data_IF_729235311523
#
_entry.id   IF_729235311523
#
_cell.length_a   1.000
_cell.length_b   1.000
_cell.length_c   1.000
_cell.angle_alpha   90.00
_cell.angle_beta   90.00
_cell.angle_gamma   90.00
#
_symmetry.space_group_name_H-M   'P 1'
#
loop_
_entity.id
_entity.type
_entity.pdbx_description
1 polymer ?
#
# COMPACT_ATOMS: atom_id res chain seq x y z
N UNK A 1 -40.32 -51.22 -15.79
CA UNK A 1 -39.97 -50.27 -16.19
C UNK A 1 -39.24 -49.26 -14.83
N UNK A 2 -39.83 -49.63 -13.77
CA UNK A 2 -39.37 -49.03 -12.21
C UNK A 2 -37.96 -49.07 -12.43
N UNK A 3 -37.32 -50.15 -12.53
CA UNK A 3 -35.52 -50.12 -11.92
C UNK A 3 -34.81 -49.63 -12.91
N UNK A 4 -35.17 -49.49 -14.53
CA UNK A 4 -34.55 -48.53 -15.28
C UNK A 4 -34.61 -47.13 -14.65
N UNK A 5 -35.79 -47.06 -14.24
CA UNK A 5 -36.46 -45.27 -13.94
C UNK A 5 -34.85 -44.82 -13.10
N UNK A 6 -35.03 -46.07 -11.65
CA UNK A 6 -34.13 -46.00 -10.67
C UNK A 6 -32.54 -46.17 -11.05
N UNK A 7 -32.17 -46.86 -12.04
CA UNK A 7 -30.51 -46.64 -12.52
C UNK A 7 -30.09 -45.35 -13.53
N UNK A 8 -31.42 -44.74 -14.56
CA UNK A 8 -31.49 -43.77 -14.86
C UNK A 8 -30.79 -42.51 -14.05
N UNK A 9 -31.53 -42.52 -12.92
CA UNK A 9 -31.26 -41.38 -11.33
C UNK A 9 -30.07 -41.56 -10.86
N UNK A 10 -30.09 -42.81 -10.59
CA UNK A 10 -28.68 -43.03 -9.67
C UNK A 10 -27.44 -42.27 -10.66
N UNK A 11 -27.67 -43.03 -12.19
CA UNK A 11 -26.42 -42.58 -13.43
C UNK A 11 -26.30 -41.36 -13.04
N UNK A 12 -27.49 -39.92 -13.04
CA UNK A 12 -28.03 -38.80 -13.86
C UNK A 12 -26.92 -38.42 -12.05
N UNK A 13 -27.54 -38.69 -10.44
CA UNK A 13 -26.96 -38.26 -9.74
C UNK A 13 -25.07 -38.45 -9.04
N UNK A 14 -24.69 -39.60 -9.87
CA UNK A 14 -23.25 -39.64 -9.87
C UNK A 14 -22.46 -39.20 -10.87
N UNK A 15 -23.30 -38.26 -11.69
CA UNK A 15 -22.84 -37.39 -12.91
C UNK A 15 -23.23 -36.10 -12.65
N UNK A 16 -23.66 -35.90 -12.11
CA UNK A 16 -24.08 -34.02 -11.06
C UNK A 16 -22.73 -34.24 -10.53
N UNK A 17 -21.83 -33.88 -10.81
CA UNK A 17 -20.53 -32.99 -10.49
C UNK A 17 -20.06 -33.34 -8.71
N UNK A 18 -19.52 -34.48 -8.91
CA UNK A 18 -18.85 -34.32 -7.57
C UNK A 18 -18.05 -33.50 -7.12
N UNK A 19 -17.79 -32.62 -5.67
CA UNK A 19 -16.78 -31.83 -5.03
C UNK A 19 -15.71 -31.93 -5.79
N UNK A 20 -15.47 -33.05 -6.22
CA UNK A 20 -13.84 -33.20 -6.48
C UNK A 20 -13.73 -32.75 -7.93
N UNK A 21 -14.46 -32.96 -9.02
CA UNK A 21 -14.41 -32.23 -10.18
C UNK A 21 -14.39 -30.91 -10.35
N UNK A 22 -14.78 -30.16 -9.22
CA UNK A 22 -14.35 -28.69 -8.81
C UNK A 22 -13.05 -28.43 -8.16
N UNK A 23 -12.67 -29.29 -7.66
CA UNK A 23 -11.42 -28.88 -6.63
C UNK A 23 -10.23 -29.28 -7.89
N UNK A 24 -10.31 -30.06 -9.66
CA UNK A 24 -9.32 -30.35 -10.39
C UNK A 24 -9.33 -29.14 -11.23
N UNK A 25 -10.54 -28.29 -11.36
CA UNK A 25 -10.85 -27.15 -12.36
C UNK A 25 -10.60 -25.91 -11.67
N UNK A 26 -10.40 -25.99 -10.15
CA UNK A 26 -10.43 -24.67 -9.30
C UNK A 26 -9.08 -24.10 -9.18
N UNK A 27 -8.30 -24.53 -9.26
CA UNK A 27 -6.74 -24.91 -8.90
C UNK A 27 -6.15 -23.03 -9.57
N UNK A 28 -6.99 -22.72 -10.69
CA UNK A 28 -6.62 -21.03 -10.95
C UNK A 28 -7.81 -20.24 -10.58
N UNK A 29 -9.00 -20.53 -10.08
CA UNK A 29 -10.23 -19.62 -9.66
C UNK A 29 -10.16 -19.14 -7.98
N UNK A 30 -9.69 -19.70 -7.09
CA UNK A 30 -9.24 -19.36 -5.62
C UNK A 30 -7.64 -19.25 -5.95
N UNK A 31 -6.84 -19.23 -6.48
CA UNK A 31 -5.32 -18.83 -7.00
C UNK A 31 -5.58 -17.12 -7.04
N UNK A 32 -5.04 -16.57 -5.26
CA UNK A 32 -4.96 -15.22 -5.07
C UNK A 32 -3.73 -15.01 -6.34
N UNK A 33 -2.60 -15.61 -6.96
CA UNK A 33 -1.54 -15.00 -7.47
C UNK A 33 -1.60 -15.48 -8.92
N UNK A 34 -3.10 -15.57 -9.35
CA UNK A 34 -3.66 -15.46 -10.48
C UNK A 34 -4.69 -14.51 -11.05
N UNK A 35 -4.96 -13.69 -12.73
CA UNK A 35 -5.45 -12.59 -12.59
C UNK A 35 -7.26 -13.09 -12.54
N UNK A 36 -7.44 -15.16 -12.92
CA UNK A 36 -8.61 -15.14 -12.96
C UNK A 36 -8.99 -15.11 -11.23
N UNK A 37 -8.25 -15.83 -9.83
CA UNK A 37 -8.47 -15.60 -8.83
C UNK A 37 -8.47 -14.22 -7.89
N UNK A 38 -7.70 -13.45 -8.55
CA UNK A 38 -8.31 -11.72 -8.42
C UNK A 38 -9.38 -11.45 -8.50
N UNK A 39 -9.94 -12.08 -9.52
CA UNK A 39 -11.37 -11.13 -10.74
C UNK A 39 -12.37 -12.20 -9.04
N UNK A 40 -12.46 -13.34 -9.44
CA UNK A 40 -13.16 -14.23 -8.64
C UNK A 40 -13.16 -13.80 -6.96
N UNK A 41 -11.58 -13.37 -6.13
CA UNK A 41 -11.52 -12.86 -4.88
C UNK A 41 -12.19 -11.31 -5.01
N UNK A 42 -12.55 -10.61 -6.20
CA UNK A 42 -13.18 -9.37 -5.94
C UNK A 42 -12.34 -8.20 -5.46
N UNK A 43 -10.65 -8.63 -5.33
CA UNK A 43 -9.72 -8.03 -5.31
C UNK A 43 -8.62 -7.47 -6.50
N UNK A 44 -8.04 -6.26 -5.94
CA UNK A 44 -7.08 -5.69 -7.21
C UNK A 44 -5.56 -6.43 -6.89
N UNK A 45 -4.17 -5.93 -7.59
CA UNK A 45 -3.27 -6.40 -7.12
C UNK A 45 -2.27 -6.56 -8.26
N UNK A 46 -1.01 -7.21 -8.12
CA UNK A 46 -0.34 -7.35 -9.18
C UNK A 46 -0.84 -7.56 -9.92
N UNK A 47 -1.52 -9.06 -10.12
CA UNK A 47 -2.27 -9.85 -10.93
C UNK A 47 -3.41 -9.46 -11.60
N UNK A 48 -4.25 -8.68 -10.91
CA UNK A 48 -5.45 -7.68 -11.76
C UNK A 48 -5.00 -6.29 -11.19
N UNK A 49 -4.63 -5.33 -11.89
CA UNK A 49 -3.97 -4.16 -11.94
C UNK A 49 -5.30 -3.17 -12.18
N UNK A 50 -5.85 -1.90 -11.33
CA UNK A 50 -6.53 -0.79 -11.74
C UNK A 50 -5.72 -0.58 -13.22
N UNK A 51 -7.00 0.11 -13.91
CA UNK A 51 -6.95 0.96 -15.43
C UNK A 51 -5.99 1.96 -15.43
N UNK A 52 -5.74 2.91 -14.04
CA UNK A 52 -4.98 3.85 -14.06
C UNK A 52 -3.81 3.27 -13.85
N UNK A 53 -3.33 2.25 -12.60
CA UNK A 53 -2.01 1.77 -12.62
C UNK A 53 -1.40 0.83 -13.79
N UNK A 54 -2.70 0.53 -14.73
CA UNK A 54 -2.43 -0.30 -15.73
C UNK A 54 -1.33 0.91 -16.97
N UNK A 55 -2.01 1.87 -16.86
CA UNK A 55 -1.76 2.73 -18.11
C UNK A 55 -0.28 3.59 -17.42
N UNK A 56 -0.40 3.63 -16.63
CA UNK A 56 1.03 4.25 -15.95
C UNK A 56 2.02 3.42 -16.07
N UNK A 57 2.14 2.02 -15.61
CA UNK A 57 3.07 1.18 -15.57
C UNK A 57 3.62 0.89 -17.36
N UNK A 58 2.18 1.72 -18.07
CA UNK A 58 2.47 1.18 -19.34
C UNK A 58 3.24 2.13 -20.28
N UNK A 59 3.47 3.57 -19.72
CA UNK A 59 3.82 4.44 -19.92
C UNK A 59 5.25 4.91 -19.41
N UNK A 60 5.55 4.32 -18.68
CA UNK A 60 6.86 3.92 -17.68
C UNK A 60 7.49 3.40 -18.61
N UNK A 61 7.30 2.02 -18.85
CA UNK A 61 7.89 1.41 -19.78
C UNK A 61 8.01 1.63 -21.30
N UNK A 62 7.36 2.62 -21.44
CA UNK A 62 7.36 3.31 -22.80
C UNK A 62 8.45 4.69 -23.13
N UNK A 63 8.63 4.81 -21.88
CA UNK A 63 9.51 6.09 -21.47
C UNK A 63 8.81 7.09 -21.40
N UNK A 64 7.33 7.17 -21.95
CA UNK A 64 6.73 8.49 -21.93
C UNK A 64 6.10 9.06 -20.82
N UNK A 65 6.16 8.22 -19.58
CA UNK A 65 5.38 8.86 -18.40
C UNK A 65 6.77 9.77 -17.78
N UNK A 66 6.17 11.19 -17.46
CA UNK A 66 7.06 11.93 -17.07
C UNK A 66 6.27 12.56 -15.56
N UNK A 67 6.79 12.08 -14.57
CA UNK A 67 6.76 12.28 -13.14
C UNK A 67 6.19 13.86 -12.59
N UNK A 68 6.60 14.69 -13.20
CA UNK A 68 6.62 16.13 -12.75
C UNK A 68 4.92 16.63 -13.67
N UNK A 69 4.46 15.79 -14.51
CA UNK A 69 2.82 15.91 -15.01
C UNK A 69 1.96 15.16 -14.63
N UNK A 70 2.41 14.42 -13.25
CA UNK A 70 1.12 13.48 -12.74
C UNK A 70 0.23 14.22 -11.92
N UNK A 71 -1.25 14.75 -12.71
CA UNK A 71 -1.98 14.94 -12.01
C UNK A 71 -2.30 14.11 -10.83
N UNK A 72 -1.88 14.54 -9.22
CA UNK A 72 -2.42 13.95 -8.19
C UNK A 72 -3.56 14.06 -8.35
N UNK A 73 -4.68 12.73 -8.12
CA UNK A 73 -6.41 13.05 -7.76
C UNK A 73 -6.51 12.36 -6.64
N UNK A 74 -6.63 13.31 -5.70
CA UNK A 74 -7.12 13.10 -4.35
C UNK A 74 -6.47 14.00 -3.27
N UNK A 75 -6.53 14.02 -1.97
CA UNK A 75 -5.55 14.74 -1.34
C UNK A 75 -3.80 14.31 -2.14
N UNK A 76 -2.96 15.15 -1.69
CA UNK A 76 -1.49 14.94 -2.05
C UNK A 76 -1.83 13.75 -1.56
N UNK A 77 -1.05 12.88 -1.56
CA UNK A 77 -0.61 11.72 -0.09
C UNK A 77 0.25 12.75 0.07
N UNK A 78 0.70 12.67 1.50
CA UNK A 78 1.94 13.49 1.78
C UNK A 78 2.88 12.53 1.73
N UNK A 79 3.96 12.68 1.22
CA UNK A 79 5.24 11.77 1.03
C UNK A 79 5.21 10.53 1.78
N UNK A 80 4.63 11.28 3.02
CA UNK A 80 4.58 10.25 4.07
C UNK A 80 3.10 10.86 5.23
N UNK A 81 2.01 9.88 5.19
CA UNK A 81 0.79 10.93 5.94
C UNK A 81 0.97 11.26 7.50
N UNK A 82 2.13 10.35 8.04
CA UNK A 82 2.51 10.16 9.43
C UNK A 82 3.95 11.48 9.44
N UNK A 83 4.47 12.20 8.44
CA UNK A 83 5.88 12.65 8.42
C UNK A 83 5.17 13.92 9.74
N UNK A 84 5.53 14.38 10.43
CA UNK A 84 5.79 14.88 11.27
C UNK A 84 5.75 16.54 10.55
N UNK A 85 6.18 16.76 9.74
CA UNK A 85 5.99 18.08 8.88
C UNK A 85 4.82 18.38 8.36
N UNK A 86 4.29 17.09 7.37
CA UNK A 86 3.39 17.31 6.65
C UNK A 86 2.23 17.23 7.68
N UNK A 87 1.96 16.46 8.54
CA UNK A 87 1.03 17.05 9.59
C UNK A 87 0.85 18.19 10.09
N UNK A 88 2.01 19.06 10.54
CA UNK A 88 1.84 20.02 10.91
C UNK A 88 1.73 21.44 10.12
N UNK A 89 1.87 20.92 8.52
CA UNK A 89 1.49 22.24 7.24
C UNK A 89 0.34 22.13 6.83
N UNK A 90 -0.31 20.53 7.02
CA UNK A 90 -1.39 20.57 7.04
C UNK A 90 -2.20 21.22 7.04
N UNK A 91 -3.85 21.86 6.44
CA UNK A 91 -4.40 22.93 7.12
C UNK A 91 -5.95 21.89 8.15
N UNK A 92 -5.97 20.88 7.80
CA UNK A 92 -7.36 19.63 7.85
C UNK A 92 -6.28 19.40 9.74
N UNK A 93 -5.19 19.44 10.06
CA UNK A 93 -4.42 18.72 11.10
C UNK A 93 -4.17 20.04 12.18
N UNK A 94 -3.46 21.06 11.60
CA UNK A 94 -3.05 21.91 11.84
C UNK A 94 -4.25 23.32 12.21
N UNK A 95 -4.74 23.37 11.24
CA UNK A 95 -5.24 24.76 10.91
C UNK A 95 -6.52 25.13 12.17
N UNK A 96 -7.42 24.08 12.48
CA UNK A 96 -8.03 24.17 13.58
C UNK A 96 -7.45 24.22 14.84
N UNK A 97 -6.14 23.91 15.36
CA UNK A 97 -5.38 23.72 16.76
C UNK A 97 -5.13 24.82 16.84
N UNK A 98 -4.97 25.77 17.89
CA UNK A 98 -5.08 27.20 18.86
C UNK A 98 -3.32 27.22 18.28
N UNK A 99 -2.69 28.17 18.53
CA UNK A 99 -1.48 28.87 18.05
C UNK A 99 -0.15 28.33 18.95
N UNK A 100 -1.05 28.45 20.56
CA UNK A 100 0.36 28.03 21.23
C UNK A 100 0.22 26.23 21.44
N UNK A 101 -0.03 25.45 20.69
CA UNK A 101 -0.42 23.91 20.27
C UNK A 101 0.71 24.01 19.49
N UNK A 102 0.58 25.05 18.41
CA UNK A 102 1.82 24.55 17.15
C UNK A 102 2.96 24.78 18.10
N UNK A 103 3.20 26.28 18.64
CA UNK A 103 4.43 26.55 19.52
C UNK A 103 5.35 25.38 20.15
N UNK A 104 4.22 24.71 21.13
CA UNK A 104 4.69 24.06 21.98
C UNK A 104 4.89 22.74 21.54
N UNK A 105 4.27 21.83 20.05
CA UNK A 105 4.50 21.39 19.77
C UNK A 105 6.04 21.47 18.71
N UNK A 106 5.95 22.84 18.75
CA UNK A 106 7.37 23.11 17.31
C UNK A 106 8.63 22.98 18.36
N UNK A 107 8.14 23.43 19.70
CA UNK A 107 9.38 23.48 20.96
C UNK A 107 9.95 22.49 21.00
N UNK A 108 8.84 21.45 21.49
CA UNK A 108 9.02 20.15 21.88
C UNK A 108 9.72 19.04 20.61
N UNK A 109 9.39 19.64 19.30
CA UNK A 109 10.00 18.68 18.49
C UNK A 109 11.53 19.31 18.34
N UNK A 110 11.83 20.50 17.95
CA UNK A 110 12.89 21.20 18.09
C UNK A 110 14.24 20.54 19.38
N UNK A 111 13.77 20.58 20.16
CA UNK A 111 14.14 19.69 21.43
C UNK A 111 14.59 18.18 21.36
N UNK A 112 13.96 17.43 20.43
CA UNK A 112 13.82 16.32 20.20
C UNK A 112 15.04 15.90 18.90
N UNK A 113 14.61 17.08 18.26
CA UNK A 113 16.05 17.38 17.03
C UNK A 113 17.47 17.03 17.76
N UNK A 114 17.41 18.36 18.48
CA UNK A 114 18.73 18.75 19.40
C UNK A 114 19.27 17.22 20.32
N UNK A 115 18.61 16.35 20.67
CA UNK A 115 18.71 15.61 22.17
C UNK A 115 19.16 14.45 20.95
N UNK A 116 18.68 13.99 20.09
CA UNK A 116 19.32 13.36 18.72
C UNK A 116 20.22 13.63 18.12
N UNK A 117 20.74 14.72 18.16
CA UNK A 117 22.03 15.45 17.45
C UNK A 117 22.98 15.43 18.45
N UNK A 118 22.80 15.19 19.46
CA UNK A 118 24.10 15.71 20.56
C UNK A 118 24.32 14.04 20.57
N UNK A 119 23.60 13.10 20.35
CA UNK A 119 23.66 11.61 20.38
C UNK A 119 23.95 11.23 19.07
N UNK A 120 24.19 11.95 18.05
CA UNK A 120 24.60 11.60 16.71
C UNK A 120 25.68 10.57 16.26
N UNK A 121 26.53 10.48 17.22
CA UNK A 121 27.66 9.17 16.94
C UNK A 121 27.11 7.58 16.86
N UNK A 122 25.67 7.79 18.02
CA UNK A 122 25.43 5.91 18.13
C UNK A 122 24.26 6.26 17.25
N UNK A 123 23.48 6.76 17.04
CA UNK A 123 22.08 7.58 15.60
C UNK A 123 22.34 8.24 15.20
N UNK A 124 23.47 8.01 14.42
CA UNK A 124 23.07 8.65 12.88
C UNK A 124 23.34 7.60 12.28
N UNK A 125 22.93 7.08 10.95
CA UNK A 125 23.87 5.83 10.18
C UNK A 125 22.31 4.89 9.85
N UNK A 126 22.86 3.23 9.54
CA UNK A 126 22.38 2.68 8.62
C UNK A 126 20.63 2.28 9.97
N UNK A 127 20.98 2.30 11.45
CA UNK A 127 19.82 1.70 12.00
C UNK A 127 18.95 2.83 13.12
N UNK A 128 19.55 4.21 12.45
CA UNK A 128 18.56 5.16 13.42
C UNK A 128 17.78 6.41 12.71
N UNK A 129 16.47 6.65 13.28
CA UNK A 129 15.80 7.74 12.45
C UNK A 129 16.67 8.95 11.63
N UNK A 130 16.73 8.75 10.68
CA UNK A 130 17.42 10.13 9.58
C UNK A 130 16.98 11.11 9.47
N UNK A 131 15.39 11.34 9.86
CA UNK A 131 14.51 12.15 9.97
C UNK A 131 15.63 13.78 11.09
N UNK A 132 15.35 13.42 12.06
CA UNK A 132 16.59 14.07 12.97
C UNK A 132 17.71 15.19 12.16
N UNK A 133 18.54 14.47 11.23
CA UNK A 133 19.59 14.49 10.62
C UNK A 133 19.53 14.73 9.57
N UNK A 134 18.50 15.26 8.63
CA UNK A 134 17.99 15.71 7.30
C UNK A 134 18.52 17.58 7.89
N UNK A 135 19.42 17.24 6.41
CA UNK A 135 19.88 18.98 6.10
C UNK A 135 20.91 19.55 7.37
N UNK A 136 21.32 18.13 8.02
CA UNK A 136 22.34 18.81 8.99
C UNK A 136 23.61 17.76 9.12
N UNK A 137 24.93 18.70 9.47
CA UNK A 137 26.06 18.31 9.13
C UNK A 137 26.88 17.96 10.49
N UNK A 138 27.44 17.04 10.82
CA UNK A 138 27.68 16.48 12.39
C UNK A 138 29.25 17.14 12.44
N UNK A 139 29.36 17.60 14.09
CA UNK A 139 30.28 18.79 13.97
C UNK A 139 32.03 17.92 14.05
N UNK A 140 31.95 16.98 13.80
CA UNK A 140 32.92 15.57 13.64
C UNK A 140 33.59 15.58 12.12
N UNK A 141 32.71 16.25 11.21
CA UNK A 141 33.15 15.61 9.70
C UNK A 141 33.72 17.10 9.29
N UNK A 142 34.21 18.39 9.88
CA UNK A 142 34.98 19.03 9.35
C UNK A 142 36.48 19.01 9.58
#
# INVERSE_FOLDING_TARGET
AAWLALGAVAALALQSSTRRDSLVTMFGKHDSRTFRGKLHGHKFGKYRLRKTKARRLRAIKQGTFDPDKVVQRGQPEPEHCWDPWNMMANKMYSHNRPAWFRELWQKWYDGQVEAHREEWQQRMGKYGKQIWFKDWTPPAAA
#
